data_IF_314352131342
#
_entry.id   IF_314352131342
#
_cell.length_a   1.000
_cell.length_b   1.000
_cell.length_c   1.000
_cell.angle_alpha   90.00
_cell.angle_beta   90.00
_cell.angle_gamma   90.00
#
_symmetry.space_group_name_H-M   'P 1'
#
loop_
_entity.id
_entity.type
_entity.pdbx_description
1 polymer ?
#
# COMPACT_ATOMS: atom_id res chain seq x y z
N UNK A 1 -15.77 -7.99 -7.89
CA UNK A 1 -15.41 -6.99 -6.41
C UNK A 1 -13.71 -6.31 -6.64
N UNK A 2 -13.35 -5.61 -5.61
CA UNK A 2 -12.24 -5.29 -6.06
C UNK A 2 -10.42 -5.66 -5.10
N UNK A 3 -9.69 -6.48 -5.73
CA UNK A 3 -9.16 -7.42 -5.21
C UNK A 3 -7.74 -6.28 -4.03
N UNK A 4 -7.65 -7.06 -2.74
CA UNK A 4 -7.16 -6.33 -2.03
C UNK A 4 -5.58 -6.70 -2.30
N UNK A 5 -4.42 -6.16 -2.62
CA UNK A 5 -3.09 -6.68 -2.74
C UNK A 5 -2.66 -6.12 -1.22
N UNK A 6 -2.19 -7.41 -0.37
CA UNK A 6 -1.54 -7.29 0.51
C UNK A 6 -0.12 -7.62 0.50
N UNK A 7 1.09 -6.71 0.82
CA UNK A 7 2.04 -7.36 0.47
C UNK A 7 2.45 -7.84 1.71
N UNK A 8 3.15 -9.04 1.56
CA UNK A 8 3.56 -9.14 3.49
C UNK A 8 5.02 -10.08 3.09
N UNK A 9 5.32 -9.67 4.90
CA UNK A 9 6.94 -10.49 4.64
C UNK A 9 6.45 -10.67 6.95
N UNK A 10 6.85 -11.91 6.88
CA UNK A 10 6.30 -12.01 8.41
C UNK A 10 5.42 -11.63 8.87
N UNK A 11 4.34 -11.73 8.68
CA UNK A 11 3.07 -11.28 9.43
C UNK A 11 1.94 -11.88 9.73
N UNK A 12 2.23 -13.34 9.75
CA UNK A 12 1.17 -14.73 10.27
C UNK A 12 0.32 -14.18 11.50
N UNK A 13 1.03 -13.77 12.58
CA UNK A 13 -0.13 -12.63 13.48
C UNK A 13 -1.33 -12.01 13.43
N UNK A 14 -0.53 -11.12 12.46
CA UNK A 14 -1.26 -9.68 12.37
C UNK A 14 -2.73 -10.26 10.92
N UNK A 15 -2.44 -11.30 10.04
CA UNK A 15 -2.82 -11.73 9.46
C UNK A 15 -4.60 -12.68 9.43
N UNK A 16 -4.73 -13.34 9.96
CA UNK A 16 -6.46 -13.73 10.49
C UNK A 16 -7.15 -12.84 10.74
N UNK A 17 -7.34 -11.77 12.00
CA UNK A 17 -8.03 -10.66 12.02
C UNK A 17 -8.32 -9.69 10.95
N UNK A 18 -7.06 -9.46 10.77
CA UNK A 18 -7.15 -8.95 9.04
C UNK A 18 -8.29 -9.22 8.01
N UNK A 19 -7.37 -10.39 7.44
CA UNK A 19 -8.63 -11.15 6.15
C UNK A 19 -9.74 -10.86 7.13
N UNK A 20 -10.20 -11.63 8.08
CA UNK A 20 -11.79 -11.61 8.72
C UNK A 20 -12.27 -10.51 8.66
N UNK A 21 -11.81 -9.17 8.61
CA UNK A 21 -12.53 -8.01 8.54
C UNK A 21 -12.25 -7.23 7.00
N UNK A 22 -12.10 -8.47 6.24
CA UNK A 22 -11.98 -7.43 5.01
C UNK A 22 -13.62 -7.01 4.65
N UNK A 23 -14.35 -5.76 3.84
CA UNK A 23 -15.44 -6.27 3.67
C UNK A 23 -16.30 -7.00 2.74
N UNK A 24 -17.40 -7.02 2.63
CA UNK A 24 -17.92 -8.13 1.76
C UNK A 24 -17.79 -7.47 0.18
N UNK A 25 -17.59 -8.08 -0.39
CA UNK A 25 -17.65 -7.80 -1.78
C UNK A 25 -15.75 -7.20 -2.10
N UNK A 26 -14.79 -7.40 -1.27
CA UNK A 26 -13.92 -7.26 -1.44
C UNK A 26 -12.85 -9.08 -0.88
N UNK A 27 -11.49 -8.91 -2.35
CA UNK A 27 -11.09 -10.63 -1.95
C UNK A 27 -9.42 -10.26 -1.76
N UNK A 28 -8.64 -10.78 -0.80
CA UNK A 28 -7.56 -10.67 -0.32
C UNK A 28 -6.69 -11.68 -1.47
N UNK A 29 -5.83 -10.53 -2.05
CA UNK A 29 -4.48 -11.29 -3.10
C UNK A 29 -3.15 -10.74 -2.27
N UNK A 30 -2.35 -12.13 -1.16
CA UNK A 30 -1.58 -11.88 -0.19
C UNK A 30 -0.59 -12.21 -1.39
N UNK A 31 0.48 -11.19 -1.60
CA UNK A 31 1.79 -10.96 -2.18
C UNK A 31 2.83 -11.44 -1.00
N UNK A 32 3.15 -13.00 -1.05
CA UNK A 32 4.39 -12.90 0.03
C UNK A 32 5.63 -13.12 -0.56
N UNK A 33 6.42 -12.18 -0.13
CA UNK A 33 7.31 -11.84 0.05
C UNK A 33 8.62 -12.56 0.32
N UNK A 34 8.32 -13.81 0.40
CA UNK A 34 9.46 -14.88 1.54
C UNK A 34 9.71 -15.09 2.65
N UNK A 35 8.00 -14.87 3.33
CA UNK A 35 7.76 -15.36 4.93
C UNK A 35 8.54 -16.53 5.15
N UNK A 36 9.04 -16.52 6.47
CA UNK A 36 9.58 -17.82 7.46
C UNK A 36 8.63 -18.19 8.12
N UNK A 37 7.43 -17.25 8.25
CA UNK A 37 6.38 -17.49 9.42
C UNK A 37 5.57 -18.28 9.58
N UNK A 38 5.29 -18.65 8.40
CA UNK A 38 3.51 -19.31 7.69
C UNK A 38 2.47 -18.23 7.38
N UNK A 39 3.15 -16.91 7.12
CA UNK A 39 2.20 -16.43 6.52
C UNK A 39 1.44 -16.27 5.34
N UNK A 40 1.83 -17.52 4.43
CA UNK A 40 1.77 -17.99 3.24
C UNK A 40 0.40 -18.52 3.18
N UNK A 41 0.82 -19.99 4.27
CA UNK A 41 -0.17 -20.58 5.04
C UNK A 41 -1.62 -19.95 5.65
N UNK A 42 -1.55 -19.36 6.19
CA UNK A 42 -1.86 -18.74 7.04
C UNK A 42 -2.98 -18.11 6.17
N UNK A 43 -2.69 -17.06 5.22
CA UNK A 43 -3.48 -16.42 4.00
C UNK A 43 -4.28 -17.35 3.30
N UNK A 44 -3.73 -18.36 3.62
CA UNK A 44 -4.82 -19.52 2.19
C UNK A 44 -5.78 -20.25 3.12
N UNK A 45 -5.19 -20.18 4.76
CA UNK A 45 -6.44 -20.46 5.19
C UNK A 45 -7.35 -19.85 5.35
N UNK A 46 -7.48 -18.39 5.62
CA UNK A 46 -8.61 -17.80 5.66
C UNK A 46 -9.05 -17.06 3.99
N UNK A 47 -8.94 -17.55 2.86
CA UNK A 47 -9.37 -18.12 2.06
C UNK A 47 -9.07 -16.51 0.81
N UNK A 48 -7.76 -15.89 0.89
CA UNK A 48 -6.80 -15.10 0.09
C UNK A 48 -6.30 -15.61 -0.85
N UNK A 49 -6.21 -15.40 -2.25
CA UNK A 49 -5.58 -15.87 -3.21
C UNK A 49 -3.78 -15.98 -2.68
N UNK A 50 -2.74 -16.73 -2.87
CA UNK A 50 -1.49 -16.09 -2.82
C UNK A 50 -0.66 -16.14 -3.42
N UNK A 51 -0.12 -15.47 -3.95
CA UNK A 51 1.56 -15.17 -4.49
C UNK A 51 2.77 -15.04 -3.99
N UNK A 52 3.02 -16.21 -4.39
CA UNK A 52 5.07 -15.89 -3.64
C UNK A 52 6.17 -15.02 -4.60
N UNK A 53 6.10 -13.90 -4.13
CA UNK A 53 7.48 -13.18 -5.09
C UNK A 53 8.69 -13.27 -4.35
N UNK A 54 9.67 -14.27 -4.97
CA UNK A 54 10.80 -14.55 -4.88
C UNK A 54 11.90 -13.03 -4.30
N UNK A 55 11.74 -12.08 -5.45
CA UNK A 55 12.51 -11.10 -5.54
C UNK A 55 12.07 -10.09 -4.00
N UNK A 56 13.07 -9.74 -2.79
CA UNK A 56 12.82 -9.15 -2.12
C UNK A 56 12.42 -7.69 -2.44
N UNK A 57 11.48 -7.04 -2.23
CA UNK A 57 11.09 -6.23 -2.15
C UNK A 57 9.32 -5.69 -1.64
N UNK A 58 9.22 -4.11 -1.28
CA UNK A 58 8.16 -3.88 -1.14
C UNK A 58 7.24 -3.55 -2.70
N UNK A 59 7.44 -3.00 -3.54
CA UNK A 59 7.07 -3.22 -4.86
C UNK A 59 7.17 -3.99 -5.42
N UNK A 60 8.17 -4.67 -5.34
CA UNK A 60 7.82 -6.71 -6.28
C UNK A 60 6.79 -7.28 -5.34
N UNK A 61 6.92 -7.44 -4.57
CA UNK A 61 5.24 -8.25 -3.57
C UNK A 61 4.48 -7.18 -4.12
N UNK A 62 3.83 -6.07 -4.02
CA UNK A 62 2.82 -4.71 -4.92
C UNK A 62 3.03 -5.72 -6.23
N UNK A 63 4.04 -5.04 -6.81
CA UNK A 63 3.89 -5.89 -8.62
C UNK A 63 3.28 -7.34 -8.31
N UNK A 64 3.36 -8.00 -7.97
CA UNK A 64 3.04 -9.55 -7.86
C UNK A 64 1.67 -9.59 -7.79
N UNK A 65 1.14 -9.14 -6.48
CA UNK A 65 -0.23 -8.90 -6.52
C UNK A 65 -1.02 -8.10 -7.70
N UNK A 66 -0.29 -7.05 -7.82
CA UNK A 66 -1.09 -6.57 -9.38
C UNK A 66 -1.18 -7.32 -10.21
N UNK A 67 -0.38 -7.49 -11.00
CA UNK A 67 -0.79 -8.94 -12.16
C UNK A 67 -1.37 -10.14 -11.88
N UNK A 68 -1.78 -10.55 -10.59
CA UNK A 68 -1.92 -11.36 -10.52
C UNK A 68 -3.71 -11.32 -9.96
N UNK A 69 -3.86 -10.12 -9.50
CA UNK A 69 -4.93 -9.61 -9.53
C UNK A 69 -6.07 -9.52 -10.95
N UNK A 70 -7.59 -10.02 -10.46
CA UNK A 70 -8.56 -10.31 -11.16
C UNK A 70 -8.78 -9.19 -12.35
N UNK A 71 -8.16 -9.36 -13.78
CA UNK A 71 -8.68 -8.07 -14.72
C UNK A 71 -10.05 -7.55 -14.89
N UNK A 72 -11.11 -8.75 -14.43
CA UNK A 72 -12.63 -8.17 -14.71
C UNK A 72 -13.26 -7.41 -13.51
N UNK A 73 -12.33 -7.02 -12.22
CA UNK A 73 -12.69 -6.10 -11.38
C UNK A 73 -12.34 -4.37 -11.46
N UNK A 74 -11.28 -4.44 -12.33
CA UNK A 74 -11.13 -3.05 -12.97
C UNK A 74 -10.32 -2.32 -11.90
N UNK A 75 -10.63 -2.07 -10.97
CA UNK A 75 -10.30 -1.97 -9.68
C UNK A 75 -9.42 -2.26 -8.44
N UNK A 76 -8.02 -2.03 -8.42
CA UNK A 76 -7.22 -2.55 -6.95
C UNK A 76 -7.38 -1.82 -5.95
N UNK A 77 -7.18 -2.43 -4.54
CA UNK A 77 -6.79 -1.62 -3.79
C UNK A 77 -5.02 -2.46 -3.30
N UNK A 78 -4.93 -1.31 -2.44
CA UNK A 78 -3.12 -1.67 -1.27
C UNK A 78 -3.44 -1.83 -0.12
N UNK A 79 -3.13 -2.57 0.48
CA UNK A 79 -3.17 -2.49 2.00
C UNK A 79 -1.83 -3.33 2.58
N UNK A 80 -1.21 -2.42 3.65
CA UNK A 80 -0.13 -3.27 4.62
C UNK A 80 -0.94 -4.36 5.34
N UNK A 81 -0.05 -5.68 5.47
CA UNK A 81 -0.39 -6.92 6.22
C UNK A 81 -0.18 -6.77 7.71
N UNK A 82 0.33 -5.94 8.03
CA UNK A 82 0.31 -5.76 9.93
C UNK A 82 -0.67 -5.12 10.62
N UNK A 83 -1.62 -5.30 9.92
CA UNK A 83 -2.32 -4.82 11.18
C UNK A 83 -2.59 -3.26 11.72
N UNK A 84 -1.96 -2.54 10.81
CA UNK A 84 -1.98 -0.92 11.06
C UNK A 84 -2.96 -0.58 10.38
N UNK A 85 -3.90 -1.03 9.75
CA UNK A 85 -5.03 -0.46 9.21
C UNK A 85 -6.68 -1.06 9.34
N UNK A 86 -7.70 -0.27 9.51
CA UNK A 86 -8.72 -0.93 9.52
C UNK A 86 -9.22 -1.32 8.36
N UNK A 87 -9.34 -2.75 7.57
CA UNK A 87 -10.30 -3.50 6.84
C UNK A 87 -11.06 -2.22 6.33
N UNK A 88 -12.23 -1.83 7.19
CA UNK A 88 -13.54 -1.60 7.27
C UNK A 88 -13.31 0.21 6.59
N UNK A 89 -11.98 0.53 6.19
CA UNK A 89 -11.83 2.07 5.51
C UNK A 89 -11.43 1.77 3.74
N UNK A 90 -11.44 0.61 3.58
CA UNK A 90 -11.56 0.60 1.93
C UNK A 90 -12.14 0.90 1.60
N UNK A 91 -13.76 1.29 1.47
CA UNK A 91 -14.75 1.41 0.89
C UNK A 91 -14.48 2.94 0.46
N UNK A 92 -14.09 3.43 1.64
CA UNK A 92 -13.91 5.07 1.43
C UNK A 92 -13.15 5.41 0.55
N UNK A 93 -11.67 4.88 0.52
CA UNK A 93 -10.49 5.00 -0.29
C UNK A 93 -11.20 4.56 -2.05
N UNK A 94 -11.82 3.36 -1.82
CA UNK A 94 -12.14 2.53 -3.09
C UNK A 94 -13.38 3.49 -4.12
N UNK A 95 -14.06 3.75 -3.33
CA UNK A 95 -15.16 4.64 -3.66
C UNK A 95 -15.35 5.23 -4.68
N UNK A 96 -14.23 6.31 -4.76
CA UNK A 96 -14.34 7.35 -5.71
C UNK A 96 -13.70 6.98 -6.80
N UNK A 97 -12.99 5.70 -6.65
CA UNK A 97 -12.39 5.39 -8.19
C UNK A 97 -13.18 4.30 -8.65
N UNK A 98 -13.98 3.61 -8.09
CA UNK A 98 -15.29 2.37 -8.44
C UNK A 98 -16.27 4.15 -9.16
N UNK A 99 -16.41 5.02 -8.60
CA UNK A 99 -17.21 6.01 -9.24
C UNK A 99 -16.62 6.82 -10.48
N UNK A 100 -15.75 6.32 -10.65
CA UNK A 100 -14.89 7.11 -11.36
C UNK A 100 -14.56 8.79 -11.57
N UNK A 101 -14.73 9.31 -10.21
CA UNK A 101 -14.35 10.17 -9.93
C UNK A 101 -13.00 10.33 -9.74
N UNK A 102 -12.32 9.59 -9.06
CA UNK A 102 -10.79 9.36 -9.13
C UNK A 102 -10.00 8.31 -9.76
N UNK A 103 -8.84 8.24 -10.25
CA UNK A 103 -8.25 7.40 -11.11
C UNK A 103 -7.60 6.92 -10.00
N UNK A 104 -6.57 7.43 -8.79
CA UNK A 104 -5.79 7.17 -7.71
C UNK A 104 -6.31 7.56 -6.50
N UNK A 105 -6.63 6.94 -5.28
CA UNK A 105 -6.93 7.25 -4.23
C UNK A 105 -5.88 6.84 -3.00
N UNK A 106 -5.50 7.66 -2.42
CA UNK A 106 -4.84 7.00 -1.23
C UNK A 106 -5.71 7.62 0.52
N UNK A 107 -5.38 6.46 1.10
CA UNK A 107 -5.53 6.45 2.49
C UNK A 107 -4.65 7.35 3.30
N UNK A 108 -4.92 9.25 3.82
CA UNK A 108 -3.65 9.48 4.69
C UNK A 108 -4.42 9.03 6.01
N UNK A 109 -3.23 8.65 6.77
CA UNK A 109 -2.89 8.14 8.10
C UNK A 109 -3.35 9.21 9.17
N UNK A 110 -4.06 8.57 9.59
CA UNK A 110 -4.74 9.32 11.25
C UNK A 110 -4.69 8.60 11.95
N UNK A 111 -3.17 8.96 12.87
CA UNK A 111 -2.99 7.95 14.28
C UNK A 111 -4.08 7.90 15.13
N UNK A 112 -4.83 7.06 15.34
CA UNK A 112 -6.19 7.14 16.61
C UNK A 112 -5.43 6.75 18.28
N UNK A 113 -4.49 6.25 18.20
CA UNK A 113 -3.60 6.05 19.26
C UNK A 113 -2.18 6.86 19.36
N UNK A 114 -1.50 6.82 20.80
CA UNK A 114 0.00 7.31 21.27
C UNK A 114 0.95 6.45 20.45
N UNK A 115 1.71 6.73 19.73
CA UNK A 115 2.76 5.79 19.05
C UNK A 115 2.57 5.38 18.10
N UNK A 116 1.19 5.22 17.51
CA UNK A 116 0.75 4.64 16.38
C UNK A 116 1.70 4.89 15.15
N UNK A 117 1.87 6.24 14.85
CA UNK A 117 1.98 7.17 14.25
C UNK A 117 3.68 7.73 14.75
N UNK A 118 4.99 7.31 15.06
CA UNK A 118 6.03 7.98 15.70
C UNK A 118 6.64 9.24 15.02
N UNK A 119 6.34 10.79 15.58
CA UNK A 119 6.72 11.90 15.28
C UNK A 119 8.18 12.07 14.11
N UNK A 120 8.93 11.28 14.01
CA UNK A 120 10.16 11.15 12.96
C UNK A 120 9.56 10.69 12.17
N UNK A 121 8.54 9.56 11.97
CA UNK A 121 8.14 9.17 10.34
C UNK A 121 6.95 10.73 9.84
N UNK A 122 6.42 11.20 10.94
CA UNK A 122 5.53 12.06 10.52
C UNK A 122 6.02 12.92 9.68
N UNK A 123 7.81 13.90 10.20
CA UNK A 123 8.40 14.58 9.58
C UNK A 123 8.79 14.61 8.62
N UNK A 124 9.47 12.85 8.38
CA UNK A 124 9.65 12.25 6.71
C UNK A 124 8.61 12.69 6.00
N UNK A 125 7.59 12.11 6.47
CA UNK A 125 6.21 11.82 5.63
C UNK A 125 5.65 13.20 5.13
N UNK A 126 5.90 13.90 5.91
CA UNK A 126 5.97 15.38 5.51
C UNK A 126 6.30 16.00 4.73
N UNK A 127 7.68 15.96 4.72
CA UNK A 127 8.62 16.66 3.62
C UNK A 127 8.33 15.78 2.48
N UNK A 128 8.14 14.45 2.54
CA UNK A 128 7.75 13.88 1.34
C UNK A 128 6.64 14.22 1.11
N UNK A 129 5.70 14.31 1.19
CA UNK A 129 4.56 14.98 0.55
C UNK A 129 4.78 16.27 0.32
N UNK A 130 5.59 17.36 0.90
CA UNK A 130 6.07 18.56 0.46
C UNK A 130 6.48 18.64 -1.06
N UNK A 131 7.97 17.73 -1.34
CA UNK A 131 8.41 17.12 -2.41
C UNK A 131 7.14 16.86 -3.76
N UNK A 132 6.39 16.22 -3.14
CA UNK A 132 5.74 15.70 -4.12
C UNK A 132 4.38 16.31 -4.89
N UNK A 133 3.75 17.36 -3.45
CA UNK A 133 3.39 18.86 -4.32
C UNK A 133 3.78 19.34 -5.03
N UNK A 134 4.92 19.70 -4.67
CA UNK A 134 5.89 20.68 -5.48
C UNK A 134 6.03 19.95 -7.02
N UNK A 135 6.37 18.64 -6.93
CA UNK A 135 7.16 17.84 -8.39
C UNK A 135 5.26 18.03 -9.10
N UNK A 136 4.36 17.32 -8.47
CA UNK A 136 3.12 16.90 -9.01
C UNK A 136 2.38 17.76 -9.28
N UNK A 137 2.07 18.80 -8.23
CA UNK A 137 1.10 19.54 -7.79
C UNK A 137 -0.08 19.12 -7.44
N UNK A 138 -0.23 18.14 -6.91
CA UNK A 138 -1.17 17.20 -6.44
C UNK A 138 -1.31 17.38 -5.07
N UNK A 139 -2.39 17.99 -4.28
CA UNK A 139 -2.15 18.69 -2.72
C UNK A 139 -2.30 17.46 -1.73
N UNK A 140 -1.57 16.31 -1.45
CA UNK A 140 -1.36 15.12 -0.50
C UNK A 140 -0.79 15.67 0.73
N UNK A 141 -1.01 15.04 1.59
CA UNK A 141 -0.69 15.28 3.07
C UNK A 141 0.37 14.04 3.25
N UNK A 142 -0.39 12.95 2.90
CA UNK A 142 0.46 11.29 3.31
C UNK A 142 0.74 10.78 1.84
N UNK A 143 1.55 10.07 2.12
CA UNK A 143 2.29 9.19 1.10
C UNK A 143 1.61 7.86 1.61
N UNK A 144 0.18 7.58 2.19
CA UNK A 144 -0.16 6.60 2.68
C UNK A 144 -0.24 4.94 2.15
N UNK A 145 0.12 4.25 2.42
CA UNK A 145 0.02 3.07 1.56
C UNK A 145 -1.43 2.24 1.29
N UNK A 146 -2.10 2.51 2.55
CA UNK A 146 -3.48 2.11 2.01
C UNK A 146 -3.92 2.96 0.54
N UNK A 147 -4.00 2.47 -0.86
CA UNK A 147 -4.48 2.62 -2.01
C UNK A 147 -5.36 2.20 -2.91
N UNK A 148 -6.51 2.79 -3.57
CA UNK A 148 -7.25 1.82 -5.12
C UNK A 148 -7.02 3.13 -6.01
N UNK A 149 -7.01 2.00 -7.02
CA UNK A 149 -6.59 2.79 -8.31
C UNK A 149 -7.12 1.90 -9.72
N UNK A 150 -7.29 2.31 -10.50
CA UNK A 150 -7.97 1.49 -11.74
C UNK A 150 -6.43 0.58 -12.36
N UNK A 151 -7.00 -1.03 -12.08
CA UNK A 151 -5.81 -1.99 -12.48
C UNK A 151 -5.26 -1.83 -13.53
N UNK A 152 -5.86 -1.39 -14.97
CA UNK A 152 -5.25 -1.58 -16.15
C UNK A 152 -4.94 -0.54 -16.31
N UNK A 153 -4.94 0.92 -15.78
CA UNK A 153 -4.22 2.14 -15.43
C UNK A 153 -3.13 2.14 -15.08
N UNK A 154 -2.98 1.57 -13.44
CA UNK A 154 -1.67 1.22 -13.36
C UNK A 154 -0.60 0.12 -13.81
N UNK A 155 -0.98 -0.99 -14.28
CA UNK A 155 -0.42 -1.58 -15.47
C UNK A 155 0.46 -0.41 -16.64
N UNK A 156 -0.28 0.31 -17.07
CA UNK A 156 0.02 1.18 -18.22
C UNK A 156 1.05 2.20 -17.46
N UNK A 157 0.83 2.51 -16.78
CA UNK A 157 1.66 3.35 -16.08
C UNK A 157 3.47 2.71 -16.14
N UNK A 158 3.64 1.74 -16.38
CA UNK A 158 4.95 1.26 -16.10
C UNK A 158 5.90 1.10 -15.33
N UNK A 159 5.29 1.04 -13.76
CA UNK A 159 6.00 1.43 -12.75
C UNK A 159 7.11 0.47 -12.67
N UNK A 160 8.23 0.90 -12.29
CA UNK A 160 9.63 -0.14 -12.67
C UNK A 160 10.55 0.12 -11.13
N UNK A 161 10.26 0.57 -10.21
CA UNK A 161 10.61 0.25 -8.13
C UNK A 161 9.89 -0.95 -7.88
N UNK A 162 11.02 -1.61 -7.74
CA UNK A 162 10.67 -2.91 -6.69
C UNK A 162 10.56 -2.83 -5.11
N UNK A 163 11.19 -1.76 -4.63
CA UNK A 163 11.52 -1.60 -3.34
C UNK A 163 10.64 -0.18 -2.79
N UNK A 164 10.97 0.57 -1.94
CA UNK A 164 10.15 1.36 -1.51
C UNK A 164 10.03 2.61 -1.90
N UNK A 165 10.72 3.05 -3.45
CA UNK A 165 10.40 4.28 -4.21
C UNK A 165 8.90 3.52 -5.12
N UNK A 166 7.89 2.40 -4.84
CA UNK A 166 6.94 2.23 -5.71
C UNK A 166 5.78 3.06 -4.92
N UNK A 167 5.70 3.42 -3.73
CA UNK A 167 4.78 4.15 -3.21
C UNK A 167 4.70 5.74 -4.17
N UNK A 168 5.83 6.11 -4.32
CA UNK A 168 6.20 7.52 -4.75
C UNK A 168 6.29 7.37 -6.20
N UNK A 169 6.97 6.49 -6.61
CA UNK A 169 6.92 6.54 -8.16
C UNK A 169 5.55 6.04 -8.94
N UNK A 170 4.32 5.75 -8.27
CA UNK A 170 3.05 5.51 -8.67
C UNK A 170 2.19 6.95 -8.60
N UNK A 171 2.40 7.68 -7.27
CA UNK A 171 2.00 9.04 -7.52
C UNK A 171 2.69 9.89 -8.40
N UNK A 172 3.91 10.29 -8.92
CA UNK A 172 4.16 10.57 -9.50
C UNK A 172 3.61 10.69 -10.94
N UNK A 173 4.24 9.23 -11.56
CA UNK A 173 3.63 8.69 -12.90
C UNK A 173 2.10 8.68 -13.16
N UNK A 174 1.46 8.67 -11.65
CA UNK A 174 -0.18 9.07 -11.81
C UNK A 174 -0.28 10.72 -12.25
N UNK A 175 0.53 11.44 -11.81
CA UNK A 175 0.06 12.69 -12.18
C UNK A 175 0.63 13.27 -13.25
N UNK A 176 1.97 12.89 -14.02
CA UNK A 176 2.51 13.04 -15.21
C UNK A 176 2.07 12.22 -16.14
N UNK A 177 1.07 11.08 -15.89
CA UNK A 177 -0.30 11.13 -17.03
C UNK A 177 -1.51 11.63 -16.86
N UNK A 178 -1.72 12.47 -15.86
CA UNK A 178 -3.06 13.54 -15.62
C UNK A 178 -3.67 13.51 -14.84
N UNK A 179 -3.45 12.05 -13.96
CA UNK A 179 -4.59 11.08 -13.46
C UNK A 179 -5.56 12.02 -11.98
N UNK A 180 -6.65 11.86 -11.73
CA UNK A 180 -7.24 12.69 -10.83
C UNK A 180 -6.76 11.47 -9.66
N UNK A 181 -6.10 12.22 -8.77
CA UNK A 181 -5.52 11.64 -7.69
C UNK A 181 -6.02 12.40 -6.30
N UNK A 182 -6.56 11.62 -5.20
CA UNK A 182 -6.87 12.21 -4.08
C UNK A 182 -6.49 11.22 -3.01
N UNK A 183 -6.94 12.04 -1.52
CA UNK A 183 -6.50 11.63 -0.51
C UNK A 183 -8.11 11.68 0.31
N UNK A 184 -8.20 10.49 1.50
CA UNK A 184 -9.35 10.96 2.18
C UNK A 184 -8.59 9.83 3.60
N UNK A 185 -8.89 10.90 4.78
CA UNK A 185 -8.64 10.38 5.74
C UNK A 185 -8.94 8.72 6.57
N UNK A 186 -8.05 7.93 6.80
CA UNK A 186 -8.31 6.60 7.37
C UNK A 186 -7.12 5.95 9.04
N UNK A 187 -7.77 5.34 9.18
CA UNK A 187 -7.34 5.28 10.37
C UNK A 187 -6.18 4.52 10.71
N UNK A 188 -5.24 4.84 11.51
CA UNK A 188 -4.11 4.41 11.55
C UNK A 188 -3.83 4.10 13.34
N UNK A 189 -3.71 2.70 13.32
CA UNK A 189 -3.19 2.13 14.37
C UNK A 189 -2.06 1.33 14.63
N UNK A 190 -1.34 1.02 15.86
CA UNK A 190 -0.12 0.30 15.92
C UNK A 190 -0.26 -0.83 15.43
N UNK A 191 1.26 -1.11 14.49
CA UNK A 191 1.46 -2.48 13.59
C UNK A 191 1.10 -3.80 14.91
N UNK A 192 1.14 -4.42 15.03
CA UNK A 192 0.81 -6.09 15.04
C UNK A 192 2.30 -6.32 14.86
N UNK A 193 3.41 -6.74 15.51
CA UNK A 193 4.67 -6.97 15.75
C UNK A 193 5.38 -6.26 15.53
N UNK A 194 7.02 -6.65 14.27
CA UNK A 194 8.12 -5.88 14.44
C UNK A 194 7.91 -5.36 13.19
N UNK A 195 8.41 -4.20 12.88
CA UNK A 195 8.54 -3.30 11.51
C UNK A 195 10.00 -3.88 11.18
N UNK A 196 9.49 -3.94 9.78
CA UNK A 196 11.04 -4.67 9.15
C UNK A 196 11.56 -3.73 8.51
N UNK A 197 10.82 -2.29 8.09
CA UNK A 197 11.42 -0.87 7.37
C UNK A 197 11.94 0.13 8.35
N UNK A 198 10.80 0.34 9.08
CA UNK A 198 10.99 1.89 9.81
C UNK A 198 12.16 1.31 11.16
N UNK A 199 11.41 0.40 11.58
CA UNK A 199 11.74 -0.12 13.17
C UNK A 199 13.60 -0.41 13.26
N UNK A 200 14.26 -0.24 11.54
CA UNK A 200 16.09 -0.28 11.85
C UNK A 200 16.23 1.00 11.19
N UNK A 201 17.35 1.74 11.68
CA UNK A 201 18.03 2.37 10.61
C UNK A 201 18.59 2.13 9.44
N UNK A 202 18.87 1.51 9.46
CA UNK A 202 19.16 0.36 8.33
C UNK A 202 18.02 0.36 7.05
N UNK A 203 16.68 -0.18 7.61
CA UNK A 203 15.69 0.06 6.98
C UNK A 203 15.41 1.09 6.31
N UNK A 204 14.91 2.54 7.48
CA UNK A 204 15.20 3.85 7.28
C UNK A 204 15.53 4.17 6.24
N UNK A 205 16.98 4.31 6.17
CA UNK A 205 18.13 4.51 5.21
C UNK A 205 17.78 4.40 3.69
N UNK A 206 17.75 2.42 3.76
CA UNK A 206 16.98 2.23 2.67
C UNK A 206 15.94 2.71 1.77
N UNK A 207 14.92 3.02 2.84
CA UNK A 207 13.68 3.65 2.19
C UNK A 207 13.56 4.94 1.91
N UNK A 208 14.36 5.72 2.20
CA UNK A 208 14.88 7.44 1.74
C UNK A 208 15.65 7.23 0.56
N UNK A 209 16.91 6.63 0.64
CA UNK A 209 17.62 5.94 -0.86
C UNK A 209 16.84 5.52 -1.49
N UNK A 210 15.93 4.51 -1.69
CA UNK A 210 15.27 3.99 -2.81
C UNK A 210 14.32 5.05 -2.61
N UNK A 211 13.60 5.96 -2.47
CA UNK A 211 12.76 7.45 -3.14
C UNK A 211 13.58 8.25 -3.63
N UNK A 212 14.55 8.47 -2.95
CA UNK A 212 15.38 9.75 -3.36
C UNK A 212 16.09 9.29 -4.94
N UNK A 213 15.63 8.46 -5.16
CA UNK A 213 16.32 7.48 -6.79
C UNK A 213 14.89 7.76 -7.57
N UNK A 214 14.19 7.42 -6.92
CA UNK A 214 12.67 8.22 -7.75
C UNK A 214 12.93 9.53 -8.05
N UNK A 215 13.30 10.28 -7.09
CA UNK A 215 13.31 11.52 -7.22
C UNK A 215 13.92 12.18 -8.31
N UNK A 216 15.13 11.56 -8.48
CA UNK A 216 16.33 11.88 -9.15
C UNK A 216 15.87 11.69 -11.02
#
# INVERSE_FOLDING_TARGET
>A
MPDVIIPVLDEALALPDLLDALPAGYHAVVADNGSTDGSGEVAAAHGATVVHEPRRGFGAACWAGLVTADPADGVVCFMDGDGSFDPADLPMVAGPVLAGTADLMLGARRATEPGAFPWHSRVANAALAFELRRRSGVPLRDLGPMRAARRDGLLALGLRDRRFGWPLEMVLRAADAGWRVGEVSVDYRPRIGRSKVTGTVKGSVRAVRDMATVLS
#
